data_IF_602799039917
#
_entry.id   IF_602799039917
#
_cell.length_a   1.000
_cell.length_b   1.000
_cell.length_c   1.000
_cell.angle_alpha   90.00
_cell.angle_beta   90.00
_cell.angle_gamma   90.00
#
_symmetry.space_group_name_H-M   'P 1'
#
loop_
_entity.id
_entity.type
_entity.pdbx_description
1 polymer ?
#
# COMPACT_ATOMS: atom_id res chain seq x y z
N UNK A 1 24.61 19.09 -70.19
CA UNK A 1 24.71 18.19 -70.20
C UNK A 1 24.06 17.11 -69.16
N UNK A 2 23.29 16.71 -69.42
CA UNK A 2 22.26 15.76 -68.48
C UNK A 2 21.61 15.81 -67.06
N UNK A 3 20.56 15.66 -66.83
CA UNK A 3 18.91 14.78 -67.67
C UNK A 3 18.17 15.29 -66.19
N UNK A 4 16.83 15.06 -67.19
CA UNK A 4 15.34 15.11 -66.30
C UNK A 4 15.53 14.15 -64.86
N UNK A 5 15.21 14.31 -63.55
CA UNK A 5 13.80 13.51 -63.32
C UNK A 5 13.52 13.89 -61.92
N UNK A 6 11.95 14.51 -61.68
CA UNK A 6 11.38 13.98 -60.95
C UNK A 6 10.40 13.32 -61.12
N UNK A 7 8.79 12.45 -60.84
CA UNK A 7 8.91 12.66 -59.07
C UNK A 7 8.17 11.39 -59.32
N UNK A 8 7.71 10.61 -58.08
CA UNK A 8 6.90 9.81 -57.36
C UNK A 8 7.43 8.05 -56.85
N UNK A 9 6.81 8.25 -55.59
CA UNK A 9 5.53 7.55 -55.80
C UNK A 9 5.26 7.17 -53.92
N UNK A 10 4.47 7.31 -53.68
CA UNK A 10 3.73 6.27 -52.47
C UNK A 10 3.85 5.86 -50.91
N UNK A 11 3.42 6.47 -50.10
CA UNK A 11 3.01 5.66 -49.31
C UNK A 11 3.29 4.83 -48.10
N UNK A 12 3.38 4.69 -47.15
CA UNK A 12 3.54 4.01 -46.13
C UNK A 12 3.29 5.15 -44.49
N UNK A 13 2.79 5.12 -44.20
CA UNK A 13 2.41 5.26 -43.00
C UNK A 13 3.29 4.63 -41.97
N UNK A 14 4.48 5.14 -41.36
CA UNK A 14 5.27 4.43 -40.52
C UNK A 14 4.65 4.37 -39.04
N UNK A 15 4.11 3.04 -39.05
CA UNK A 15 3.61 3.03 -37.52
C UNK A 15 4.60 2.97 -36.82
N UNK A 16 4.92 3.52 -35.21
CA UNK A 16 5.51 3.57 -34.57
C UNK A 16 6.03 2.00 -33.89
N UNK A 17 6.39 1.03 -34.62
CA UNK A 17 6.84 -0.15 -33.62
C UNK A 17 7.76 0.08 -32.97
N UNK A 18 7.13 0.58 -31.46
CA UNK A 18 7.74 0.96 -30.33
C UNK A 18 8.43 -0.55 -29.53
N UNK A 19 9.81 -0.85 -29.83
CA UNK A 19 10.41 -1.98 -29.75
C UNK A 19 10.09 -2.26 -27.90
N UNK A 20 9.10 -2.59 -27.70
CA UNK A 20 9.00 -3.82 -26.62
C UNK A 20 10.10 -5.12 -26.42
N UNK A 21 10.91 -4.83 -25.30
CA UNK A 21 11.77 -5.48 -25.02
C UNK A 21 10.93 -6.75 -24.82
N UNK A 22 11.45 -7.71 -25.08
CA UNK A 22 10.69 -9.35 -24.51
C UNK A 22 10.61 -9.57 -23.41
N UNK A 23 9.37 -9.46 -22.32
CA UNK A 23 9.31 -9.94 -21.33
C UNK A 23 9.94 -11.48 -21.13
N UNK A 24 10.23 -11.99 -19.98
CA UNK A 24 10.74 -12.88 -19.52
C UNK A 24 10.07 -14.27 -19.37
N UNK A 25 8.86 -14.07 -19.65
CA UNK A 25 7.66 -15.44 -19.94
C UNK A 25 7.41 -15.34 -21.63
N UNK A 26 7.83 -14.16 -21.82
CA UNK A 26 7.99 -14.62 -23.29
C UNK A 26 9.14 -15.44 -24.32
N UNK A 27 10.42 -15.04 -23.54
CA UNK A 27 11.45 -16.07 -23.76
C UNK A 27 11.44 -16.99 -23.21
N UNK A 28 10.52 -17.52 -22.21
CA UNK A 28 10.75 -19.07 -21.87
C UNK A 28 9.24 -19.62 -22.40
N UNK A 29 8.89 -18.98 -22.80
CA UNK A 29 7.59 -20.02 -23.27
C UNK A 29 6.66 -19.29 -24.62
N UNK A 30 7.32 -18.68 -25.41
CA UNK A 30 7.14 -17.84 -26.63
C UNK A 30 5.93 -16.99 -26.69
N UNK A 31 5.33 -16.93 -27.71
CA UNK A 31 4.33 -15.80 -27.71
C UNK A 31 3.35 -16.64 -27.58
N UNK A 32 2.14 -16.97 -26.40
CA UNK A 32 0.74 -17.61 -26.48
C UNK A 32 0.35 -16.97 -27.59
N UNK A 33 -0.08 -17.89 -28.46
CA UNK A 33 -1.39 -17.71 -29.41
C UNK A 33 -2.41 -17.45 -28.64
N UNK A 34 -3.09 -15.87 -28.39
CA UNK A 34 -4.22 -15.39 -27.89
C UNK A 34 -5.38 -16.60 -28.74
N UNK A 35 -5.93 -18.17 -27.71
CA UNK A 35 -6.96 -18.70 -28.20
C UNK A 35 -8.03 -18.10 -28.09
N UNK A 36 -8.78 -16.99 -29.02
CA UNK A 36 -9.51 -16.37 -29.51
C UNK A 36 -11.08 -17.46 -29.08
N UNK A 37 -11.33 -17.58 -27.52
CA UNK A 37 -12.47 -17.94 -27.07
C UNK A 37 -13.71 -17.35 -28.03
N UNK A 38 -14.89 -17.74 -28.82
CA UNK A 38 -16.06 -17.30 -29.45
C UNK A 38 -16.92 -16.84 -28.03
N UNK A 39 -17.01 -15.35 -28.60
CA UNK A 39 -18.23 -15.28 -27.41
C UNK A 39 -19.41 -15.45 -28.07
N UNK A 40 -20.18 -15.81 -26.92
CA UNK A 40 -21.98 -16.51 -27.06
C UNK A 40 -22.13 -15.76 -25.45
N UNK A 41 -22.94 -14.76 -26.27
CA UNK A 41 -24.09 -14.39 -25.09
C UNK A 41 -25.18 -15.38 -24.42
N UNK A 42 -25.53 -15.75 -22.78
CA UNK A 42 -26.91 -16.33 -22.73
C UNK A 42 -27.62 -15.59 -21.57
N UNK A 43 -28.40 -14.63 -22.08
CA UNK A 43 -29.16 -13.82 -21.21
C UNK A 43 -29.91 -14.67 -20.51
N UNK A 44 -30.84 -14.48 -19.12
CA UNK A 44 -31.65 -14.26 -18.77
C UNK A 44 -31.48 -16.37 -18.05
N UNK A 45 -31.55 -15.97 -16.78
CA UNK A 45 -33.19 -16.24 -15.84
C UNK A 45 -32.67 -16.14 -14.48
N UNK A 46 -33.52 -14.92 -13.92
CA UNK A 46 -33.70 -14.94 -12.33
C UNK A 46 -35.05 -16.08 -12.06
N UNK A 47 -34.82 -16.71 -10.89
CA UNK A 47 -36.20 -16.97 -9.97
C UNK A 47 -35.51 -16.84 -8.32
N UNK A 48 -35.72 -16.41 -7.61
CA UNK A 48 -36.20 -16.36 -6.49
C UNK A 48 -36.28 -17.70 -5.09
N UNK A 49 -35.96 -16.91 -4.10
CA UNK A 49 -36.13 -17.53 -2.63
C UNK A 49 -35.48 -18.78 -2.57
N UNK A 50 -34.70 -19.19 -1.98
CA UNK A 50 -34.74 -19.24 -0.26
C UNK A 50 -34.11 -18.49 0.77
N UNK A 51 -35.08 -18.48 1.56
CA UNK A 51 -34.40 -18.06 3.14
C UNK A 51 -33.61 -18.87 4.01
N UNK A 52 -32.87 -18.03 4.54
CA UNK A 52 -31.65 -18.84 5.21
C UNK A 52 -32.46 -18.76 6.83
N UNK A 53 -32.43 -20.34 7.55
CA UNK A 53 -33.57 -20.34 8.63
C UNK A 53 -32.49 -19.45 10.06
N UNK A 54 -34.47 -18.95 10.88
CA UNK A 54 -34.23 -18.55 12.25
C UNK A 54 -33.13 -19.50 12.94
N UNK A 55 -32.18 -18.66 13.21
CA UNK A 55 -31.59 -19.37 14.80
C UNK A 55 -31.18 -18.59 16.08
N UNK A 56 -32.09 -18.79 16.98
CA UNK A 56 -32.75 -18.27 17.95
C UNK A 56 -31.07 -17.72 19.00
N UNK A 57 -32.11 -16.87 19.05
CA UNK A 57 -30.83 -16.02 20.46
C UNK A 57 -30.46 -16.53 21.72
N UNK A 58 -29.07 -16.86 21.76
CA UNK A 58 -29.09 -16.93 23.25
C UNK A 58 -27.92 -15.75 23.78
N UNK A 59 -28.45 -14.81 24.58
CA UNK A 59 -27.70 -13.64 24.90
C UNK A 59 -27.12 -14.56 26.37
N UNK A 60 -25.87 -14.55 26.36
CA UNK A 60 -24.66 -13.68 28.21
C UNK A 60 -23.64 -12.73 27.63
N UNK A 61 -24.46 -12.00 28.71
CA UNK A 61 -22.86 -11.02 29.34
C UNK A 61 -22.02 -11.05 29.09
N UNK A 62 -20.77 -10.06 29.54
CA UNK A 62 -20.78 -8.79 30.24
C UNK A 62 -20.07 -7.89 30.24
N UNK A 63 -20.01 -6.40 30.37
CA UNK A 63 -19.01 -5.46 29.85
C UNK A 63 -17.69 -5.23 30.96
N UNK A 64 -16.83 -4.87 30.70
CA UNK A 64 -16.05 -3.52 31.32
C UNK A 64 -14.85 -4.07 32.45
N UNK A 65 -13.53 -3.94 32.35
CA UNK A 65 -12.92 -3.01 32.48
C UNK A 65 -10.82 -3.36 32.28
N UNK A 66 -10.16 -1.69 30.99
CA UNK A 66 -9.07 -1.75 31.91
C UNK A 66 -8.82 -0.73 33.27
N UNK A 67 -8.02 -0.81 34.10
CA UNK A 67 -7.73 0.10 35.07
C UNK A 67 -6.63 0.34 34.65
N UNK A 68 -6.48 2.07 35.28
CA UNK A 68 -5.96 2.88 35.20
C UNK A 68 -5.41 3.18 36.52
N UNK A 69 -3.71 3.33 36.05
CA UNK A 69 -2.67 3.26 37.72
C UNK A 69 -1.42 3.19 37.21
N UNK A 70 -0.46 3.87 37.77
CA UNK A 70 -0.37 4.94 38.76
C UNK A 70 1.01 5.91 37.54
N UNK A 71 1.24 7.04 37.73
CA UNK A 71 2.49 7.89 38.06
C UNK A 71 3.54 8.03 39.22
N UNK A 72 4.43 8.00 38.33
CA UNK A 72 5.92 8.83 39.19
C UNK A 72 7.14 8.82 38.53
N UNK A 73 7.75 9.19 38.13
CA UNK A 73 8.58 10.45 38.92
C UNK A 73 9.86 9.72 39.42
N UNK A 74 11.37 10.18 39.25
CA UNK A 74 11.81 11.60 38.81
C UNK A 74 13.35 11.33 38.54
N UNK A 75 14.05 11.74 38.72
CA UNK A 75 15.76 11.76 38.87
C UNK A 75 16.43 11.62 37.38
N UNK A 76 17.13 12.78 36.81
CA UNK A 76 18.42 14.08 37.16
C UNK A 76 19.76 12.94 37.09
N UNK A 77 20.80 13.68 36.20
CA UNK A 77 21.41 13.33 35.62
C UNK A 77 22.43 14.10 34.91
N UNK A 78 22.55 15.29 35.65
CA UNK A 78 24.02 15.97 35.08
C UNK A 78 25.03 15.51 34.47
N UNK A 79 25.78 16.08 33.60
CA UNK A 79 26.38 15.73 33.14
C UNK A 79 27.25 16.62 32.04
N UNK A 80 27.83 17.61 32.71
CA UNK A 80 28.02 18.56 31.85
C UNK A 80 29.68 17.96 31.90
N UNK A 81 30.08 18.34 30.05
CA UNK A 81 31.99 18.39 30.09
C UNK A 81 31.85 19.35 29.25
N UNK A 82 32.71 20.51 29.22
CA UNK A 82 33.00 22.12 28.07
C UNK A 82 33.99 21.01 27.37
N UNK A 83 33.72 21.97 26.16
CA UNK A 83 35.22 21.19 25.16
C UNK A 83 35.04 22.81 24.10
N UNK A 84 36.02 24.20 24.15
CA UNK A 84 36.89 24.84 23.17
C UNK A 84 36.27 25.58 22.34
N UNK A 85 36.00 26.49 22.59
CA UNK A 85 36.01 27.97 21.63
C UNK A 85 36.55 28.05 20.31
N UNK A 86 36.17 28.04 19.05
CA UNK A 86 37.05 28.49 17.85
C UNK A 86 36.38 29.77 18.38
N UNK A 87 38.50 30.68 18.13
CA UNK A 87 38.92 31.98 18.05
C UNK A 87 39.22 32.16 16.45
N UNK A 88 38.46 33.50 15.94
CA UNK A 88 39.12 33.63 14.61
C UNK A 88 38.11 33.44 13.36
N UNK A 89 37.80 34.45 13.02
CA UNK A 89 36.88 34.52 11.95
C UNK A 89 36.69 36.15 11.32
N UNK A 90 37.45 37.45 11.34
CA UNK A 90 36.66 38.52 10.99
C UNK A 90 36.93 38.31 9.31
N UNK A 91 35.98 38.85 8.40
CA UNK A 91 35.59 38.62 7.18
C UNK A 91 34.59 39.14 6.11
N UNK A 92 35.07 40.65 6.23
CA UNK A 92 34.31 41.33 5.09
C UNK A 92 32.70 41.31 4.94
N UNK A 93 32.06 42.12 5.14
CA UNK A 93 30.26 42.19 4.92
C UNK A 93 30.23 43.49 3.76
N UNK A 94 30.48 43.35 2.29
CA UNK A 94 29.60 43.41 1.11
C UNK A 94 28.07 43.57 1.38
N UNK A 95 27.12 44.06 1.97
CA UNK A 95 25.85 43.65 1.99
C UNK A 95 25.28 44.18 0.41
N UNK A 96 24.91 42.97 -0.36
CA UNK A 96 23.92 42.76 -1.23
C UNK A 96 22.24 42.87 -0.30
N UNK A 97 21.81 43.87 -0.62
CA UNK A 97 20.16 43.78 0.18
C UNK A 97 19.54 42.27 -0.18
N UNK A 98 20.17 41.35 -0.29
CA UNK A 98 19.49 40.06 -0.31
C UNK A 98 18.99 39.71 1.27
N UNK A 99 17.23 39.63 0.70
CA UNK A 99 16.48 38.93 2.72
C UNK A 99 17.64 37.89 3.56
N UNK A 100 17.60 38.54 4.34
CA UNK A 100 18.11 37.83 5.87
C UNK A 100 17.62 36.81 5.86
N UNK A 101 17.32 35.73 5.24
CA UNK A 101 16.75 34.49 5.74
C UNK A 101 18.07 34.15 6.60
N UNK A 102 18.07 34.28 8.09
CA UNK A 102 19.21 33.53 8.98
C UNK A 102 18.83 31.96 7.93
N UNK A 103 20.00 31.00 8.66
CA UNK A 103 19.75 29.90 8.52
C UNK A 103 18.67 29.23 9.68
N UNK A 104 17.92 28.00 8.87
CA UNK A 104 17.18 27.39 9.75
C UNK A 104 18.25 26.63 11.25
N UNK A 105 17.69 26.93 12.14
CA UNK A 105 18.21 26.62 13.62
C UNK A 105 18.19 25.19 13.26
N UNK A 106 19.15 24.49 13.78
CA UNK A 106 19.55 22.95 14.49
C UNK A 106 18.13 22.35 14.92
N UNK A 107 17.19 23.22 15.58
CA UNK A 107 16.36 22.32 15.39
C UNK A 107 14.65 22.35 14.62
N UNK A 108 15.09 23.22 13.52
CA UNK A 108 13.98 23.51 12.33
C UNK A 108 14.57 22.32 11.61
N UNK A 109 15.87 21.93 11.67
CA UNK A 109 16.53 21.19 10.82
C UNK A 109 16.31 19.59 11.27
N UNK A 110 16.26 19.32 12.65
CA UNK A 110 15.70 18.08 13.26
C UNK A 110 14.89 18.11 13.62
N UNK A 111 13.59 19.01 13.40
CA UNK A 111 12.32 18.61 12.99
C UNK A 111 11.96 18.45 11.70
N UNK A 112 12.61 18.75 10.41
CA UNK A 112 12.31 18.58 9.01
C UNK A 112 13.16 17.06 8.99
N UNK A 113 13.92 16.43 9.68
CA UNK A 113 14.18 15.32 9.52
C UNK A 113 13.52 14.42 10.10
N UNK A 114 12.44 14.76 11.20
CA UNK A 114 12.12 13.64 11.55
C UNK A 114 10.18 13.93 10.65
N UNK A 115 10.21 15.02 10.80
CA UNK A 115 9.29 14.56 9.90
C UNK A 115 8.95 14.03 8.59
N UNK A 116 10.31 13.23 7.85
CA UNK A 116 10.68 13.21 6.70
C UNK A 116 10.82 11.49 7.09
N UNK A 117 11.23 10.90 8.26
CA UNK A 117 11.06 9.90 8.86
C UNK A 117 9.74 9.40 9.32
N UNK A 118 8.60 10.13 9.47
CA UNK A 118 7.44 9.83 9.57
C UNK A 118 6.76 10.02 8.39
N UNK A 119 7.12 10.85 7.42
CA UNK A 119 6.41 10.43 6.31
C UNK A 119 6.66 9.29 5.61
N UNK A 120 8.21 8.84 5.41
CA UNK A 120 8.72 7.80 5.21
C UNK A 120 7.77 6.02 5.50
N UNK A 121 7.29 6.25 7.25
CA UNK A 121 6.66 5.48 7.64
C UNK A 121 5.26 5.41 7.35
N UNK A 122 4.54 6.39 7.21
CA UNK A 122 3.39 6.20 6.37
C UNK A 122 3.45 5.83 5.18
N UNK A 123 4.00 6.23 3.99
CA UNK A 123 4.18 5.65 2.67
C UNK A 123 4.41 4.05 2.26
N UNK A 124 5.39 3.84 3.72
CA UNK A 124 5.11 2.27 4.27
C UNK A 124 4.19 1.48 4.28
N UNK A 125 3.66 1.80 5.40
CA UNK A 125 1.87 1.72 5.81
C UNK A 125 0.99 1.35 4.38
N UNK A 126 1.10 2.79 3.63
CA UNK A 126 0.06 2.60 2.71
C UNK A 126 0.55 1.52 1.60
N UNK A 127 1.38 0.72 1.38
CA UNK A 127 2.18 -0.10 0.93
C UNK A 127 1.81 -1.87 1.03
N UNK A 128 2.27 -1.67 2.40
CA UNK A 128 1.33 -2.79 3.69
C UNK A 128 0.17 -2.81 3.58
N UNK A 129 -0.88 -1.87 3.47
CA UNK A 129 -2.42 -1.91 3.04
C UNK A 129 -2.34 -2.52 1.54
N UNK A 130 -1.56 -1.74 1.07
CA UNK A 130 -2.13 -2.17 -0.52
C UNK A 130 -1.80 -3.44 -0.72
N UNK A 131 -0.87 -4.31 -0.17
CA UNK A 131 0.23 -5.59 -0.14
C UNK A 131 -1.58 -6.43 0.20
N UNK A 132 -1.88 -6.23 1.69
CA UNK A 132 -3.23 -6.82 2.06
C UNK A 132 -4.10 -7.25 1.47
N UNK A 133 -4.60 -6.20 0.64
CA UNK A 133 -5.82 -6.05 -0.58
C UNK A 133 -5.24 -6.40 -1.61
N UNK A 134 -4.21 -7.00 -1.89
CA UNK A 134 -3.78 -8.00 -2.96
C UNK A 134 -3.87 -9.35 -2.75
N UNK A 135 -3.51 -9.36 -1.23
CA UNK A 135 -3.80 -11.19 -0.86
C UNK A 135 -5.28 -11.44 -0.82
N UNK A 136 -5.55 -10.23 -0.01
CA UNK A 136 -7.50 -10.38 -0.24
C UNK A 136 -8.18 -11.11 -1.18
N UNK A 137 -7.54 -10.16 -2.68
CA UNK A 137 -8.08 -10.65 -4.25
C UNK A 137 -7.63 -11.90 -4.38
N UNK A 138 -5.84 -12.38 -3.99
CA UNK A 138 -5.82 -13.77 -4.15
C UNK A 138 -6.86 -15.05 -3.62
N UNK A 139 -7.04 -14.39 -2.52
CA UNK A 139 -8.36 -15.26 -1.51
C UNK A 139 -9.41 -15.50 -2.31
N UNK A 140 -9.45 -14.28 -2.55
CA UNK A 140 -11.46 -14.37 -3.56
C UNK A 140 -11.19 -15.01 -4.53
N UNK A 141 -10.00 -14.76 -5.45
CA UNK A 141 -10.00 -15.77 -6.79
C UNK A 141 -9.72 -16.94 -6.34
N UNK A 142 -9.29 -17.65 -5.62
CA UNK A 142 -9.16 -19.04 -4.93
C UNK A 142 -10.44 -19.36 -4.66
N UNK A 143 -11.44 -18.45 -3.62
CA UNK A 143 -12.61 -19.03 -3.23
C UNK A 143 -13.61 -19.12 -5.01
N UNK A 144 -13.45 -18.18 -5.54
CA UNK A 144 -14.14 -18.03 -6.93
C UNK A 144 -13.56 -19.63 -7.62
N UNK A 145 -12.71 -19.85 -7.92
CA UNK A 145 -11.96 -21.70 -8.61
C UNK A 145 -12.54 -22.67 -7.68
N UNK A 146 -12.55 -22.80 -6.46
CA UNK A 146 -13.16 -23.59 -5.75
C UNK A 146 -14.67 -23.88 -5.78
N UNK A 147 -15.60 -22.77 -5.68
CA UNK A 147 -16.96 -22.56 -6.46
C UNK A 147 -17.06 -23.28 -7.63
N UNK A 148 -16.09 -22.73 -8.82
CA UNK A 148 -16.24 -23.58 -10.20
C UNK A 148 -16.04 -25.35 -10.19
N UNK A 149 -14.95 -25.16 -9.54
CA UNK A 149 -14.76 -26.86 -8.88
C UNK A 149 -15.51 -27.62 -8.27
N UNK A 150 -16.18 -27.21 -7.52
CA UNK A 150 -17.37 -28.26 -6.75
C UNK A 150 -18.66 -27.62 -7.94
N UNK A 151 -19.14 -27.02 -8.47
CA UNK A 151 -19.94 -26.46 -9.72
C UNK A 151 -19.68 -27.80 -10.65
N UNK A 152 -18.44 -28.06 -11.42
CA UNK A 152 -18.11 -29.13 -12.30
C UNK A 152 -17.83 -30.35 -11.90
N UNK A 153 -17.66 -30.90 -10.65
CA UNK A 153 -17.43 -31.60 -10.35
C UNK A 153 -18.78 -32.32 -9.99
N UNK A 154 -18.91 -34.08 -10.28
CA UNK A 154 -20.16 -34.66 -10.19
C UNK A 154 -19.74 -35.71 -8.72
N UNK A 155 -18.58 -36.01 -8.52
CA UNK A 155 -18.38 -36.66 -7.38
C UNK A 155 -18.47 -35.87 -6.17
N UNK A 156 -19.56 -36.30 -5.24
CA UNK A 156 -19.85 -35.59 -3.57
C UNK A 156 -18.53 -35.62 -3.01
N UNK A 157 -17.65 -36.90 -3.03
CA UNK A 157 -16.60 -36.79 -2.20
C UNK A 157 -15.33 -35.53 -2.43
N UNK A 158 -15.19 -35.13 -3.70
CA UNK A 158 -14.02 -34.14 -4.45
C UNK A 158 -14.95 -33.00 -4.07
N UNK A 159 -16.10 -32.99 -4.31
CA UNK A 159 -17.15 -31.61 -4.10
C UNK A 159 -16.98 -31.22 -2.77
N UNK A 160 -16.87 -32.22 -1.73
CA UNK A 160 -16.58 -32.32 0.06
C UNK A 160 -15.36 -31.64 0.23
N UNK A 161 -14.59 -32.43 -0.37
CA UNK A 161 -12.94 -31.34 -0.22
C UNK A 161 -12.35 -29.77 -0.76
N UNK A 162 -13.33 -30.12 -1.95
CA UNK A 162 -12.60 -28.42 -2.16
C UNK A 162 -14.10 -27.30 -1.50
N UNK A 163 -15.53 -27.74 -0.81
CA UNK A 163 -15.70 -26.84 0.05
C UNK A 163 -14.80 -26.88 1.45
N UNK A 164 -14.61 -28.15 1.75
CA UNK A 164 -13.38 -27.82 3.14
C UNK A 164 -12.56 -26.82 2.83
N UNK A 165 -11.90 -26.76 1.52
CA UNK A 165 -10.64 -25.76 1.19
C UNK A 165 -11.20 -24.83 1.35
N UNK A 166 -12.11 -24.11 1.15
CA UNK A 166 -12.48 -22.93 0.59
C UNK A 166 -13.07 -22.52 2.31
N UNK A 167 -13.41 -23.24 2.96
CA UNK A 167 -13.58 -23.13 4.54
C UNK A 167 -12.31 -22.69 4.94
N UNK A 168 -11.20 -23.36 4.84
CA UNK A 168 -10.16 -23.51 5.85
C UNK A 168 -9.60 -22.06 5.22
N UNK A 169 -9.54 -21.92 3.79
CA UNK A 169 -8.57 -20.53 3.42
C UNK A 169 -9.80 -19.56 3.84
N UNK A 170 -10.94 -19.19 4.04
CA UNK A 170 -11.42 -17.85 4.67
C UNK A 170 -11.34 -17.91 5.80
N UNK A 171 -11.60 -19.25 6.59
CA UNK A 171 -10.76 -19.11 8.11
C UNK A 171 -9.53 -18.39 8.31
N UNK A 172 -8.79 -18.74 7.37
CA UNK A 172 -7.22 -18.27 7.58
C UNK A 172 -7.07 -17.06 6.97
N UNK A 173 -7.61 -16.86 5.95
CA UNK A 173 -7.57 -15.26 5.18
C UNK A 173 -8.48 -14.27 6.64
N UNK A 174 -9.14 -14.58 7.30
CA UNK A 174 -10.57 -13.90 8.40
C UNK A 174 -9.49 -13.54 9.39
N UNK A 175 -8.62 -14.80 9.95
CA UNK A 175 -7.35 -14.43 10.96
C UNK A 175 -6.45 -14.04 10.81
N UNK A 176 -5.84 -13.85 9.45
CA UNK A 176 -4.69 -13.24 9.23
C UNK A 176 -4.65 -11.95 9.13
N UNK A 177 -5.59 -11.83 7.86
CA UNK A 177 -5.38 -10.13 7.25
C UNK A 177 -6.55 -9.60 8.36
N UNK A 178 -7.52 -9.70 8.88
CA UNK A 178 -8.07 -8.82 9.81
C UNK A 178 -7.26 -8.96 10.81
N UNK A 179 -6.73 -9.37 11.64
CA UNK A 179 -5.38 -9.02 12.49
C UNK A 179 -4.74 -7.74 11.98
N UNK A 180 -3.82 -8.42 10.97
CA UNK A 180 -2.49 -7.29 9.61
C UNK A 180 -3.42 -6.03 9.69
N UNK A 181 -4.66 -6.09 9.19
CA UNK A 181 -4.87 -4.58 8.89
C UNK A 181 -5.13 -3.68 9.77
N UNK A 182 -6.00 -4.79 11.05
CA UNK A 182 -6.30 -4.30 12.56
C UNK A 182 -5.19 -3.34 12.98
N UNK A 183 -3.82 -4.25 12.56
CA UNK A 183 -2.43 -3.41 13.17
C UNK A 183 -1.81 -2.33 12.57
N UNK A 184 -2.23 -2.58 11.17
CA UNK A 184 -1.53 -1.41 10.40
C UNK A 184 -2.96 -0.15 10.38
N UNK A 185 -3.38 -0.07 10.55
CA UNK A 185 -4.46 0.96 11.07
C UNK A 185 -4.03 1.60 12.41
N UNK A 186 -3.92 0.83 13.53
CA UNK A 186 -3.18 1.59 14.70
C UNK A 186 -1.98 1.89 14.70
N UNK A 187 -1.50 1.51 14.14
CA UNK A 187 0.53 1.94 13.49
C UNK A 187 0.29 2.89 12.46
N UNK A 188 -0.63 3.18 11.68
CA UNK A 188 -0.84 4.51 10.99
C UNK A 188 -1.38 5.38 11.80
N UNK A 189 -2.57 5.45 12.15
CA UNK A 189 -3.06 6.31 13.35
C UNK A 189 -1.98 7.01 14.57
N UNK A 190 -1.39 6.20 14.71
CA UNK A 190 -0.11 6.48 15.63
C UNK A 190 0.88 7.22 14.80
N UNK A 191 1.28 7.24 13.60
CA UNK A 191 2.51 8.14 12.77
C UNK A 191 1.31 9.66 12.60
N UNK A 192 0.28 9.21 11.59
CA UNK A 192 -0.42 10.11 11.86
C UNK A 192 -0.11 11.40 13.08
N UNK A 193 -0.71 10.88 14.23
CA UNK A 193 -0.74 11.47 15.62
C UNK A 193 0.63 12.48 15.63
N UNK A 194 1.71 11.66 15.66
CA UNK A 194 3.09 11.90 15.55
C UNK A 194 3.45 13.32 14.58
N UNK A 195 3.37 12.86 13.50
CA UNK A 195 3.49 13.83 12.30
C UNK A 195 3.05 15.46 12.49
N UNK A 196 1.77 15.33 12.74
CA UNK A 196 0.72 16.25 13.18
C UNK A 196 1.27 17.14 14.13
N UNK A 197 1.69 16.65 15.50
CA UNK A 197 2.34 16.98 16.88
C UNK A 197 3.70 17.37 16.33
N UNK A 198 4.67 17.03 14.91
CA UNK A 198 5.52 17.68 14.47
C UNK A 198 5.57 18.94 13.50
N UNK A 199 4.27 18.81 13.03
CA UNK A 199 4.18 19.72 12.12
C UNK A 199 3.45 21.02 12.88
N UNK A 200 2.93 20.79 14.36
CA UNK A 200 2.89 22.04 15.32
C UNK A 200 3.58 22.17 15.76
N UNK A 201 4.96 21.33 16.18
CA UNK A 201 5.84 21.75 16.81
C UNK A 201 7.14 22.87 15.76
N UNK A 202 7.09 22.77 14.46
CA UNK A 202 7.67 23.50 13.36
C UNK A 202 6.81 24.90 13.52
N UNK A 203 5.35 24.93 13.00
CA UNK A 203 4.88 26.30 13.05
C UNK A 203 4.75 27.25 14.45
N UNK A 204 5.78 27.13 15.83
CA UNK A 204 5.49 27.03 17.09
C UNK A 204 7.18 28.08 16.56
N UNK A 205 8.87 26.88 16.24
CA UNK A 205 9.59 27.56 15.92
C UNK A 205 9.67 28.26 14.54
N UNK A 206 9.24 28.17 13.70
CA UNK A 206 8.84 29.04 12.02
C UNK A 206 8.28 30.95 13.08
#
# INVERSE_FOLDING_TARGET
MSERQEPSKQGGTVANKTVRKPTLLERKFGPQRRRQAPSQAIAVVDPGVQKPPDIAAEKVSEPLKPEQTSKKAAVAGQGTRKRSTPQGGKGHSTKKPGVSQLPPSDDIKNLQRAMHKKRRALAEYRRKSQRLRRVQQEVDKFQAFCTNMVAETSDSHEQALYQKLMRLTKLSAEKVLGQETKRIEKEQKQVRKEADSLRQAKMRLE
#
